data_IF_844704322024
#
_entry.id   IF_844704322024
#
_cell.length_a   1.000
_cell.length_b   1.000
_cell.length_c   1.000
_cell.angle_alpha   90.00
_cell.angle_beta   90.00
_cell.angle_gamma   90.00
#
_symmetry.space_group_name_H-M   'P 1'
#
loop_
_entity.id
_entity.type
_entity.pdbx_description
1 polymer ?
#
# COMPACT_ATOMS: atom_id res chain seq x y z
N UNK A 1 -27.62 0.39 -18.84
CA UNK A 1 -26.71 -1.22 -19.41
C UNK A 1 -25.25 -1.25 -19.70
N UNK A 2 -24.82 0.06 -20.17
CA UNK A 2 -23.35 0.53 -19.67
C UNK A 2 -22.34 -0.24 -18.67
N UNK A 3 -23.32 0.59 -17.81
CA UNK A 3 -22.61 0.39 -16.27
C UNK A 3 -22.45 -0.96 -16.32
N UNK A 4 -23.52 -2.09 -15.93
CA UNK A 4 -23.20 -3.39 -15.64
C UNK A 4 -22.16 -4.01 -16.49
N UNK A 5 -22.14 -3.48 -17.96
CA UNK A 5 -21.31 -4.35 -18.41
C UNK A 5 -19.63 -3.70 -18.68
N UNK A 6 -19.35 -2.45 -17.70
CA UNK A 6 -18.36 -2.13 -17.37
C UNK A 6 -17.66 -2.73 -16.08
N UNK A 7 -18.61 -3.01 -15.38
CA UNK A 7 -18.75 -3.44 -13.96
C UNK A 7 -18.21 -5.28 -14.33
N UNK A 8 -18.91 -5.72 -15.14
CA UNK A 8 -18.49 -6.92 -15.45
C UNK A 8 -17.28 -7.75 -16.52
N UNK A 9 -16.91 -6.47 -17.31
CA UNK A 9 -15.64 -6.29 -17.92
C UNK A 9 -14.75 -6.20 -17.08
N UNK A 10 -14.57 -5.41 -16.08
CA UNK A 10 -13.43 -5.45 -14.54
C UNK A 10 -13.66 -6.69 -13.78
N UNK A 11 -14.65 -7.49 -13.73
CA UNK A 11 -14.92 -8.89 -12.37
C UNK A 11 -13.82 -9.46 -13.78
N UNK A 12 -14.42 -9.75 -15.04
CA UNK A 12 -13.67 -10.69 -15.65
C UNK A 12 -11.93 -10.87 -15.71
N UNK A 13 -11.48 -9.26 -16.00
CA UNK A 13 -10.10 -9.07 -15.94
C UNK A 13 -9.19 -9.36 -14.73
N UNK A 14 -10.64 -9.41 -13.43
CA UNK A 14 -10.04 -9.35 -12.15
C UNK A 14 -9.81 -10.64 -12.06
N UNK A 15 -11.07 -11.56 -12.56
CA UNK A 15 -10.51 -13.31 -11.75
C UNK A 15 -9.39 -13.72 -13.23
N UNK A 16 -9.50 -13.46 -13.86
CA UNK A 16 -8.69 -14.00 -15.00
C UNK A 16 -7.06 -13.53 -14.43
N UNK A 17 -6.98 -12.76 -14.10
CA UNK A 17 -6.14 -12.14 -13.24
C UNK A 17 -5.07 -12.86 -12.51
N UNK A 18 -6.01 -13.25 -11.13
CA UNK A 18 -5.86 -13.82 -9.76
C UNK A 18 -6.35 -15.05 -9.75
N UNK A 19 -6.95 -15.95 -10.95
CA UNK A 19 -7.00 -17.30 -10.97
C UNK A 19 -6.01 -17.87 -11.76
N UNK A 20 -5.11 -17.19 -12.92
CA UNK A 20 -3.71 -17.71 -13.46
C UNK A 20 -2.96 -18.08 -12.47
N UNK A 21 -3.10 -19.30 -12.59
CA UNK A 21 -2.57 -20.07 -11.12
C UNK A 21 -1.42 -21.24 -12.32
N UNK A 22 0.13 -21.09 -12.05
CA UNK A 22 0.97 -21.90 -12.74
C UNK A 22 0.62 -23.27 -12.51
N UNK A 23 0.89 -24.28 -13.82
CA UNK A 23 0.73 -25.35 -13.57
C UNK A 23 2.33 -25.85 -12.90
N UNK A 24 1.83 -26.91 -12.02
CA UNK A 24 3.46 -27.59 -12.01
C UNK A 24 3.84 -28.11 -12.60
N UNK A 25 5.15 -28.10 -13.33
CA UNK A 25 5.88 -29.03 -14.21
C UNK A 25 7.01 -29.45 -12.89
N UNK A 26 6.96 -31.07 -12.88
CA UNK A 26 8.14 -31.73 -12.26
C UNK A 26 9.30 -31.59 -12.85
N UNK A 27 10.07 -30.89 -11.57
CA UNK A 27 11.31 -30.47 -12.21
C UNK A 27 12.44 -31.20 -11.31
N UNK A 28 13.41 -31.64 -12.60
CA UNK A 28 14.60 -32.53 -11.83
C UNK A 28 15.81 -31.55 -11.54
N UNK A 29 16.13 -31.38 -10.92
CA UNK A 29 17.33 -30.34 -10.21
C UNK A 29 18.70 -31.27 -10.98
N UNK A 30 19.34 -30.93 -12.28
CA UNK A 30 20.66 -31.23 -12.85
C UNK A 30 21.36 -29.78 -12.60
N UNK A 31 22.64 -29.97 -11.94
CA UNK A 31 23.27 -28.69 -11.50
C UNK A 31 24.29 -28.63 -13.01
N UNK A 32 24.03 -28.22 -13.73
CA UNK A 32 25.34 -27.44 -14.69
C UNK A 32 26.06 -26.06 -14.38
N UNK A 33 26.97 -26.13 -14.12
CA UNK A 33 28.17 -24.82 -13.97
C UNK A 33 27.67 -24.20 -15.16
N UNK A 34 27.03 -23.17 -15.03
CA UNK A 34 27.27 -22.16 -16.70
C UNK A 34 27.98 -20.84 -15.94
N UNK A 35 28.93 -20.73 -16.99
CA UNK A 35 29.73 -19.51 -16.87
C UNK A 35 28.41 -18.61 -18.23
N UNK A 36 28.40 -17.79 -17.48
CA UNK A 36 27.72 -16.65 -18.54
C UNK A 36 28.15 -15.48 -18.84
N UNK A 37 28.41 -15.11 -19.84
CA UNK A 37 28.73 -13.45 -20.17
C UNK A 37 28.05 -12.41 -19.82
N UNK A 38 28.34 -11.44 -19.25
CA UNK A 38 27.30 -10.58 -19.34
C UNK A 38 26.92 -9.41 -20.59
N UNK A 39 25.46 -9.06 -20.57
CA UNK A 39 25.26 -8.69 -21.53
C UNK A 39 24.51 -7.25 -20.97
N UNK A 40 25.13 -6.25 -20.90
CA UNK A 40 25.04 -4.60 -20.59
C UNK A 40 23.36 -4.81 -21.12
N UNK A 41 22.27 -4.24 -20.34
CA UNK A 41 21.04 -3.79 -21.49
C UNK A 41 21.39 -2.53 -20.45
N UNK A 42 21.30 -1.57 -21.66
CA UNK A 42 21.09 0.30 -21.32
C UNK A 42 19.93 0.23 -21.35
N UNK A 43 19.19 0.68 -20.54
CA UNK A 43 17.81 1.36 -20.34
C UNK A 43 17.90 2.29 -20.19
N UNK A 44 17.74 3.00 -21.55
CA UNK A 44 17.89 4.55 -22.31
C UNK A 44 16.50 4.81 -21.29
N UNK A 45 16.70 5.91 -20.40
CA UNK A 45 15.97 6.91 -19.48
C UNK A 45 14.84 7.69 -20.90
N UNK A 46 13.73 6.96 -20.19
CA UNK A 46 12.61 7.84 -20.88
C UNK A 46 12.56 9.86 -20.57
N UNK A 47 13.26 10.63 -21.44
CA UNK A 47 12.73 12.08 -20.99
C UNK A 47 11.83 12.19 -21.25
N UNK A 48 10.14 12.48 -19.86
CA UNK A 48 9.62 13.00 -20.37
C UNK A 48 9.32 14.07 -19.64
N UNK A 49 9.27 15.04 -20.90
CA UNK A 49 8.78 16.51 -20.56
C UNK A 49 7.60 16.47 -20.10
N UNK A 50 7.41 16.66 -18.83
CA UNK A 50 6.08 17.57 -18.81
C UNK A 50 5.53 18.11 -20.11
N UNK A 51 4.53 17.84 -20.62
CA UNK A 51 3.58 18.58 -21.20
C UNK A 51 3.21 19.56 -21.08
N UNK A 52 3.38 21.28 -20.79
CA UNK A 52 2.65 22.51 -20.52
C UNK A 52 1.39 21.93 -20.31
N UNK A 53 1.14 21.54 -18.70
CA UNK A 53 0.06 21.39 -18.08
C UNK A 53 -0.31 22.87 -17.69
N UNK A 54 -0.67 23.91 -18.52
CA UNK A 54 -1.34 25.18 -17.92
C UNK A 54 -2.44 24.61 -17.01
N UNK A 55 -1.55 24.18 -15.75
CA UNK A 55 -3.02 24.69 -14.54
C UNK A 55 -3.56 25.77 -14.42
N UNK A 56 -4.95 26.40 -14.91
CA UNK A 56 -5.62 27.38 -14.70
C UNK A 56 -5.48 27.60 -13.22
N UNK A 57 -5.54 28.69 -12.47
CA UNK A 57 -5.48 29.08 -10.92
C UNK A 57 -7.00 28.31 -10.74
N UNK A 58 -6.78 27.38 -9.48
CA UNK A 58 -7.99 27.93 -8.66
C UNK A 58 -8.85 28.88 -8.58
N UNK A 59 -9.60 29.17 -8.72
CA UNK A 59 -10.09 30.56 -8.99
C UNK A 59 -11.48 29.76 -8.03
N UNK A 60 -11.62 29.62 -6.40
CA UNK A 60 -12.90 29.54 -6.17
C UNK A 60 -13.71 30.48 -6.42
N UNK A 61 -14.93 30.10 -6.78
CA UNK A 61 -15.85 30.65 -7.27
C UNK A 61 -16.74 30.97 -5.73
N UNK A 62 -16.42 31.96 -5.12
CA UNK A 62 -17.05 32.36 -3.87
C UNK A 62 -18.73 32.82 -4.75
N UNK A 63 -19.68 31.33 -5.21
CA UNK A 63 -20.87 32.35 -5.11
C UNK A 63 -22.04 32.92 -4.19
N UNK A 64 -21.68 34.39 -4.79
CA UNK A 64 -22.09 34.75 -3.91
C UNK A 64 -23.56 34.80 -3.19
N UNK A 65 -24.02 34.44 -1.79
CA UNK A 65 -25.31 33.84 -1.24
C UNK A 65 -26.19 35.41 -1.75
N UNK A 66 -26.91 35.12 -2.92
CA UNK A 66 -27.64 36.42 -3.00
C UNK A 66 -28.65 35.88 -1.67
N UNK A 67 -29.22 36.71 -1.15
CA UNK A 67 -30.73 36.56 -0.45
C UNK A 67 -31.50 35.95 -1.25
N UNK A 68 -31.96 34.74 -1.07
CA UNK A 68 -33.25 33.96 -1.78
C UNK A 68 -34.58 34.41 -0.73
N UNK A 69 -35.06 35.65 -1.18
CA UNK A 69 -36.21 36.09 -0.33
C UNK A 69 -37.57 35.02 -1.25
N UNK A 70 -38.31 34.08 -1.40
CA UNK A 70 -39.02 33.09 -1.15
C UNK A 70 -39.50 32.13 -0.45
N UNK A 71 -40.55 32.18 -0.32
CA UNK A 71 -42.11 31.56 0.24
C UNK A 71 -41.45 30.45 -0.17
N UNK A 72 -40.49 28.92 0.05
CA UNK A 72 -40.47 27.82 -0.25
C UNK A 72 -41.19 26.93 0.35
N UNK A 73 -42.00 25.85 -0.52
CA UNK A 73 -41.74 24.87 0.42
C UNK A 73 -41.15 24.08 1.11
N UNK A 74 -41.66 23.40 2.43
CA UNK A 74 -40.47 22.84 3.03
C UNK A 74 -39.84 21.64 3.21
N UNK A 75 -40.30 21.00 1.84
CA UNK A 75 -40.20 20.03 1.56
C UNK A 75 -39.57 19.43 -0.04
N UNK A 76 -39.48 20.92 -0.51
CA UNK A 76 -38.58 21.59 -1.67
C UNK A 76 -37.49 22.15 -1.45
N UNK A 77 -37.55 22.64 -0.03
CA UNK A 77 -36.24 23.34 0.31
C UNK A 77 -35.79 22.14 1.10
N UNK A 78 -36.17 21.24 1.48
CA UNK A 78 -34.61 19.84 1.78
C UNK A 78 -34.29 19.10 1.28
N UNK A 79 -35.32 18.97 0.22
CA UNK A 79 -34.88 18.20 -1.15
C UNK A 79 -33.37 18.54 -1.81
N UNK A 80 -33.83 20.42 -2.20
CA UNK A 80 -32.56 20.96 -2.29
C UNK A 80 -31.53 21.29 -1.42
N UNK A 81 -31.80 21.19 -0.15
CA UNK A 81 -30.39 21.41 0.64
C UNK A 81 -29.99 20.24 1.06
N UNK A 82 -30.59 19.08 0.63
CA UNK A 82 -30.14 17.30 0.49
C UNK A 82 -29.24 17.33 -0.57
N UNK A 83 -29.53 17.94 -1.71
CA UNK A 83 -28.90 17.87 -2.94
C UNK A 83 -27.65 19.27 -2.92
N UNK A 84 -27.53 19.73 -2.11
CA UNK A 84 -26.16 21.37 -1.63
C UNK A 84 -25.41 20.22 -1.10
N UNK A 85 -26.10 19.55 -0.26
CA UNK A 85 -25.38 19.03 0.92
C UNK A 85 -24.79 17.85 0.70
N UNK A 86 -24.91 16.96 -0.80
CA UNK A 86 -24.44 16.14 -1.69
C UNK A 86 -23.14 15.81 -2.31
N UNK A 87 -22.69 17.61 -2.62
CA UNK A 87 -21.10 18.00 -2.48
C UNK A 87 -20.27 17.64 -2.01
N UNK A 88 -20.17 16.61 -1.10
CA UNK A 88 -19.47 17.15 0.30
C UNK A 88 -18.39 16.11 0.35
N UNK A 89 -17.18 16.92 -0.02
CA UNK A 89 -16.01 16.64 0.28
C UNK A 89 -15.51 16.07 2.00
N UNK A 90 -15.21 15.26 2.24
CA UNK A 90 -15.11 14.44 3.68
C UNK A 90 -13.83 14.23 3.72
N UNK A 91 -13.21 14.40 4.69
CA UNK A 91 -11.82 14.13 5.69
C UNK A 91 -11.81 13.71 7.06
N UNK A 92 -11.02 13.20 7.35
CA UNK A 92 -10.63 12.49 8.93
C UNK A 92 -9.22 12.05 9.15
N UNK A 93 -9.21 11.61 10.54
CA UNK A 93 -8.06 10.72 10.75
C UNK A 93 -8.46 9.39 11.47
N UNK A 94 -7.25 8.20 10.66
CA UNK A 94 -7.68 7.08 11.22
C UNK A 94 -6.71 6.79 12.10
N UNK A 95 -6.92 5.74 12.93
CA UNK A 95 -6.05 4.63 13.95
C UNK A 95 -6.69 3.84 14.13
N UNK A 96 -6.04 2.53 14.32
CA UNK A 96 -6.42 0.90 14.35
C UNK A 96 -5.04 -0.21 14.85
N UNK A 97 -5.09 -0.98 14.94
CA UNK A 97 -4.24 -2.01 15.23
C UNK A 97 -4.68 -3.07 14.01
N UNK A 98 -3.60 -3.90 13.43
CA UNK A 98 -3.77 -4.93 12.79
C UNK A 98 -3.09 -5.98 12.89
N UNK A 99 -2.83 -7.23 12.03
CA UNK A 99 -1.98 -8.25 11.79
C UNK A 99 -1.31 -8.35 10.69
N UNK A 100 -0.14 -8.89 10.28
CA UNK A 100 0.32 -8.78 8.86
C UNK A 100 1.19 -10.10 9.08
N UNK A 101 0.99 -11.07 8.58
CA UNK A 101 1.85 -12.19 7.57
C UNK A 101 2.57 -11.75 6.34
N UNK A 102 3.79 -12.46 6.55
CA UNK A 102 4.78 -12.34 5.39
C UNK A 102 4.97 -13.61 4.87
N UNK A 103 5.22 -13.71 3.71
CA UNK A 103 5.37 -15.35 3.20
C UNK A 103 6.71 -15.56 3.36
N UNK A 104 7.69 -14.52 3.45
CA UNK A 104 9.02 -14.85 2.88
C UNK A 104 9.76 -15.25 4.71
N UNK A 105 8.72 -14.66 5.57
CA UNK A 105 9.37 -14.79 7.27
C UNK A 105 8.47 -16.46 7.65
N UNK A 106 7.67 -17.07 6.58
CA UNK A 106 7.28 -18.19 7.28
C UNK A 106 8.52 -19.39 7.86
N UNK A 107 9.63 -19.53 7.10
CA UNK A 107 10.73 -20.15 7.35
C UNK A 107 12.01 -19.76 8.07
N UNK A 108 11.61 -18.67 8.55
CA UNK A 108 12.34 -17.84 9.82
C UNK A 108 11.81 -17.88 10.92
N UNK A 109 10.33 -17.79 11.07
CA UNK A 109 9.60 -17.87 12.86
C UNK A 109 8.18 -17.98 12.79
N UNK A 110 8.59 -19.51 13.48
CA UNK A 110 7.24 -19.92 13.83
C UNK A 110 5.78 -18.80 14.09
N UNK A 111 6.45 -17.86 14.57
CA UNK A 111 5.25 -16.96 14.76
C UNK A 111 5.32 -15.74 13.41
N UNK A 112 4.91 -16.41 11.90
CA UNK A 112 4.79 -15.44 11.30
C UNK A 112 3.96 -14.35 11.03
N UNK A 113 3.02 -14.49 12.38
CA UNK A 113 2.39 -12.97 12.42
C UNK A 113 2.79 -11.79 13.14
N UNK A 114 2.75 -10.72 12.50
CA UNK A 114 3.27 -9.81 13.58
C UNK A 114 1.87 -8.66 13.46
N UNK A 115 1.71 -8.26 14.89
CA UNK A 115 0.98 -7.32 15.22
C UNK A 115 1.55 -5.98 14.80
N UNK A 116 0.82 -5.05 14.92
CA UNK A 116 1.30 -3.16 14.20
C UNK A 116 -0.29 -2.45 15.12
N UNK A 117 0.29 -1.27 14.61
CA UNK A 117 -0.45 -0.07 14.87
C UNK A 117 -0.39 0.99 13.98
N UNK A 118 -1.63 1.41 13.08
CA UNK A 118 -1.78 2.08 12.19
C UNK A 118 -2.48 3.82 12.75
N UNK A 119 -1.64 4.55 12.14
CA UNK A 119 -2.51 6.18 12.22
C UNK A 119 -2.34 6.62 10.77
N UNK A 120 -3.45 7.28 10.33
CA UNK A 120 -3.45 8.05 9.14
C UNK A 120 -4.30 9.06 9.31
N UNK A 121 -4.82 9.74 7.63
CA UNK A 121 -5.79 10.75 7.29
C UNK A 121 -6.05 10.40 5.67
N UNK A 122 -7.22 10.67 5.43
CA UNK A 122 -8.09 10.49 4.77
C UNK A 122 -8.84 11.67 4.41
N UNK A 123 -9.18 11.78 2.74
CA UNK A 123 -9.92 12.39 2.15
C UNK A 123 -11.14 11.60 1.34
N UNK A 124 -12.66 11.68 1.00
CA UNK A 124 -13.41 11.42 0.43
C UNK A 124 -13.98 11.96 -0.39
N UNK A 125 -14.12 11.88 -1.53
CA UNK A 125 -15.53 12.89 -2.54
C UNK A 125 -16.26 12.08 -3.13
N UNK A 126 -17.85 12.17 -3.19
CA UNK A 126 -18.89 11.89 -3.82
C UNK A 126 -18.27 11.91 -5.46
N UNK A 127 -18.48 10.55 -6.61
CA UNK A 127 -18.26 11.10 -7.26
C UNK A 127 -19.70 10.35 -8.06
N UNK A 128 -20.66 9.56 -7.50
CA UNK A 128 -22.07 9.53 -8.49
C UNK A 128 -22.76 9.18 -6.76
N UNK A 129 -23.33 10.66 -6.51
CA UNK A 129 -24.48 10.78 -5.65
C UNK A 129 -25.62 9.82 -5.97
N UNK A 130 -25.98 9.78 -4.52
CA UNK A 130 -25.45 9.53 -3.45
C UNK A 130 -24.94 8.30 -2.95
N UNK A 131 -24.52 7.33 -3.84
CA UNK A 131 -24.05 5.85 -3.12
C UNK A 131 -22.76 5.47 -3.98
N UNK A 132 -21.88 6.38 -4.51
CA UNK A 132 -20.59 6.02 -4.65
C UNK A 132 -19.32 7.09 -4.42
N UNK A 133 -18.39 6.78 -3.65
CA UNK A 133 -17.01 7.59 -3.44
C UNK A 133 -15.90 7.20 -3.56
N UNK A 134 -14.81 8.10 -3.97
CA UNK A 134 -13.81 7.83 -3.45
C UNK A 134 -13.10 8.55 -2.37
N UNK A 135 -11.77 7.51 -1.90
CA UNK A 135 -11.60 7.50 -0.84
C UNK A 135 -9.86 7.60 -1.28
N UNK A 136 -9.08 8.64 -0.76
CA UNK A 136 -7.66 8.96 -0.67
C UNK A 136 -7.11 8.29 0.95
N UNK A 137 -6.56 7.71 1.34
CA UNK A 137 -5.70 7.51 2.26
C UNK A 137 -4.12 7.26 2.59
N UNK A 138 -3.42 8.17 3.26
CA UNK A 138 -2.20 7.87 3.56
C UNK A 138 -2.12 7.88 5.07
N UNK A 139 -1.70 6.48 5.33
CA UNK A 139 -1.37 5.58 6.62
C UNK A 139 -0.34 5.07 7.01
N UNK A 140 0.47 5.58 8.58
CA UNK A 140 1.66 5.22 8.78
C UNK A 140 1.27 4.08 9.57
N UNK A 141 1.84 2.63 9.30
CA UNK A 141 1.85 1.38 10.11
C UNK A 141 3.07 1.14 10.70
N UNK A 142 3.25 0.84 12.40
CA UNK A 142 4.03 0.60 12.73
C UNK A 142 4.35 -1.21 13.39
N UNK A 143 4.90 -1.49 13.13
CA UNK A 143 4.96 -3.37 13.23
C UNK A 143 6.05 -3.64 14.24
N UNK A 144 5.63 -4.27 15.01
CA UNK A 144 6.57 -4.82 16.22
C UNK A 144 6.87 -5.95 15.73
N UNK A 145 8.63 -6.22 15.83
CA UNK A 145 8.87 -7.52 15.98
C UNK A 145 8.39 -8.85 15.92
N UNK A 146 8.44 -10.05 15.30
CA UNK A 146 8.36 -11.08 15.64
C UNK A 146 9.34 -12.13 15.62
N UNK A 147 10.45 -11.64 15.26
CA UNK A 147 11.98 -12.34 15.13
C UNK A 147 13.03 -11.36 15.31
N UNK A 148 14.32 -11.76 15.61
CA UNK A 148 15.11 -11.38 15.94
C UNK A 148 16.83 -11.89 15.45
N UNK A 149 17.27 -12.12 14.15
CA UNK A 149 18.26 -13.03 13.56
C UNK A 149 19.84 -12.19 14.32
N UNK A 150 20.36 -12.81 15.19
CA UNK A 150 21.54 -12.33 15.45
C UNK A 150 22.64 -13.18 15.31
N UNK A 151 23.75 -13.50 14.54
CA UNK A 151 24.58 -13.86 14.48
C UNK A 151 25.55 -14.31 15.46
N UNK A 152 25.90 -13.21 16.49
CA UNK A 152 26.79 -13.71 17.83
C UNK A 152 26.09 -14.81 18.97
N UNK A 153 24.83 -15.08 18.80
CA UNK A 153 23.49 -15.93 19.70
C UNK A 153 23.17 -17.00 18.91
N UNK A 154 23.23 -17.37 17.69
CA UNK A 154 23.01 -18.08 17.46
C UNK A 154 22.95 -18.43 15.78
N UNK A 155 23.14 -19.76 15.03
CA UNK A 155 23.64 -19.76 13.66
C UNK A 155 22.34 -19.73 13.17
N UNK A 156 22.19 -18.36 11.79
CA UNK A 156 21.35 -18.02 10.96
C UNK A 156 20.97 -18.40 9.52
N UNK A 157 19.93 -18.23 8.98
CA UNK A 157 20.20 -18.77 7.68
C UNK A 157 20.36 -17.78 6.38
N UNK A 158 20.66 -16.68 7.44
CA UNK A 158 21.41 -15.23 5.99
C UNK A 158 22.61 -15.14 6.74
N UNK A 159 22.94 -15.80 7.89
CA UNK A 159 25.09 -15.83 7.91
C UNK A 159 25.71 -16.20 6.55
N UNK A 160 26.34 -15.10 6.51
CA UNK A 160 27.47 -15.22 5.50
C UNK A 160 27.93 -14.29 5.01
N UNK A 161 28.89 -14.13 3.87
CA UNK A 161 29.11 -13.26 3.30
C UNK A 161 28.30 -12.75 2.22
N UNK A 162 28.57 -11.28 1.71
CA UNK A 162 27.46 -10.89 0.99
C UNK A 162 28.74 -9.67 0.37
N UNK A 163 28.38 -9.59 -0.70
CA UNK A 163 28.76 -8.38 -1.69
C UNK A 163 27.90 -7.30 -2.21
N UNK A 164 28.47 -6.25 -1.78
CA UNK A 164 28.55 -4.25 -2.20
C UNK A 164 28.39 -4.56 -3.72
N UNK A 165 28.00 -3.77 -4.21
CA UNK A 165 27.87 -3.20 -5.38
C UNK A 165 29.30 -2.76 -5.82
N UNK A 166 30.10 -2.54 -5.04
CA UNK A 166 31.46 -2.47 -5.68
C UNK A 166 32.41 -3.82 -5.10
N UNK A 167 31.72 -5.08 -5.02
CA UNK A 167 32.72 -6.00 -4.68
C UNK A 167 33.14 -6.10 -3.04
N UNK A 168 32.42 -5.26 -2.14
CA UNK A 168 33.30 -4.96 -0.77
C UNK A 168 32.88 -6.17 -0.05
N UNK A 169 33.50 -7.14 0.72
CA UNK A 169 32.54 -8.25 1.40
C UNK A 169 31.90 -7.21 2.47
N UNK A 170 30.68 -7.82 3.12
CA UNK A 170 30.13 -7.47 4.24
C UNK A 170 29.72 -9.25 4.49
N UNK A 171 29.46 -8.60 5.58
CA UNK A 171 29.34 -9.97 6.94
C UNK A 171 28.07 -9.97 7.60
N UNK A 172 27.10 -10.59 7.51
CA UNK A 172 25.68 -10.25 8.31
C UNK A 172 25.70 -10.52 9.49
N UNK A 173 25.33 -9.67 9.96
CA UNK A 173 25.36 -9.57 11.95
C UNK A 173 24.09 -9.91 12.44
N UNK A 174 23.08 -9.27 12.24
CA UNK A 174 21.71 -8.59 12.61
C UNK A 174 20.36 -8.44 11.40
N UNK A 175 19.32 -8.98 11.81
CA UNK A 175 18.17 -8.52 10.75
C UNK A 175 16.75 -8.59 12.47
N UNK A 176 16.61 -7.38 12.22
CA UNK A 176 15.17 -7.48 13.09
C UNK A 176 13.95 -6.84 12.17
N UNK A 177 12.70 -7.43 11.93
CA UNK A 177 11.67 -7.09 11.36
C UNK A 177 10.56 -6.25 12.02
N UNK A 178 10.99 -5.21 12.80
CA UNK A 178 10.32 -4.46 13.09
C UNK A 178 10.42 -3.17 12.78
N UNK A 179 9.28 -2.86 11.98
CA UNK A 179 9.43 -1.65 10.76
C UNK A 179 8.75 -0.73 10.71
N UNK A 180 8.78 0.78 10.42
CA UNK A 180 7.32 1.72 9.62
C UNK A 180 6.87 1.29 8.42
N UNK A 181 6.14 1.32 8.28
CA UNK A 181 5.24 1.00 6.97
C UNK A 181 4.45 1.82 6.59
N UNK A 182 4.40 2.69 5.26
CA UNK A 182 3.92 3.91 4.50
C UNK A 182 2.95 3.49 3.52
N UNK A 183 1.77 3.47 3.89
CA UNK A 183 0.77 2.67 2.77
C UNK A 183 -0.09 4.02 2.35
N UNK A 184 -0.09 4.07 1.10
CA UNK A 184 -1.18 5.14 0.46
C UNK A 184 -1.99 4.22 -0.71
N UNK A 185 -3.51 4.89 -0.03
CA UNK A 185 -4.74 4.25 -0.76
C UNK A 185 -5.74 4.86 -1.59
N UNK A 186 -6.45 4.50 -2.76
CA UNK A 186 -7.47 4.34 -3.15
C UNK A 186 -8.31 4.08 -3.37
N UNK A 187 -9.37 4.18 -2.13
CA UNK A 187 -10.57 3.16 -2.42
C UNK A 187 -12.08 3.67 -2.98
N UNK A 188 -12.94 2.98 -3.90
CA UNK A 188 -13.76 2.97 -4.19
C UNK A 188 -14.85 2.63 -2.99
N UNK A 189 -16.28 3.11 -2.46
CA UNK A 189 -16.63 3.12 -1.74
C UNK A 189 -18.61 3.13 -2.14
N UNK A 190 -19.17 2.17 -1.85
CA UNK A 190 -20.55 1.96 -2.01
C UNK A 190 -21.59 2.41 -0.78
N UNK A 191 -21.94 3.63 -0.70
CA UNK A 191 -23.15 3.99 0.43
C UNK A 191 -24.20 3.14 0.66
N UNK A 192 -24.45 2.16 1.39
CA UNK A 192 -25.27 1.50 1.60
C UNK A 192 -26.12 1.18 3.27
N UNK A 193 -26.75 2.51 3.79
CA UNK A 193 -27.33 3.13 4.67
C UNK A 193 -26.00 3.11 5.73
N UNK A 194 -25.74 2.75 6.54
CA UNK A 194 -24.76 2.68 7.49
C UNK A 194 -23.70 1.80 7.25
N UNK A 195 -23.36 0.92 6.25
CA UNK A 195 -22.98 -0.46 5.21
C UNK A 195 -21.94 0.69 4.41
N UNK A 196 -20.51 0.70 4.45
CA UNK A 196 -20.54 0.91 3.36
C UNK A 196 -18.87 0.00 3.02
N UNK A 197 -19.04 -0.77 2.31
CA UNK A 197 -18.45 -1.87 1.70
C UNK A 197 -17.09 -1.64 0.55
N UNK A 198 -16.19 -1.78 0.55
CA UNK A 198 -15.32 -0.73 -0.12
C UNK A 198 -14.22 -1.92 -0.91
N UNK A 199 -13.35 -1.40 -1.99
CA UNK A 199 -12.23 -1.84 -2.58
C UNK A 199 -11.30 -1.06 -2.80
N UNK A 200 -10.02 -1.46 -3.11
CA UNK A 200 -9.28 -0.10 -3.45
C UNK A 200 -7.77 -0.84 -3.91
N UNK A 201 -7.00 0.33 -4.37
CA UNK A 201 -5.86 -0.14 -4.65
C UNK A 201 -4.53 0.68 -3.69
N UNK A 202 -3.67 -0.11 -3.40
CA UNK A 202 -2.50 0.71 -2.19
C UNK A 202 -1.16 0.45 -3.01
N UNK A 203 -0.37 1.09 -2.48
CA UNK A 203 0.79 1.06 -2.57
C UNK A 203 1.73 1.01 -1.25
N UNK A 204 2.85 0.55 -0.65
CA UNK A 204 3.00 0.55 0.74
C UNK A 204 4.82 1.17 0.36
N UNK A 205 5.46 1.60 0.75
CA UNK A 205 6.70 1.39 1.28
C UNK A 205 7.31 1.01 2.50
N UNK A 206 8.03 -0.21 2.62
CA UNK A 206 8.57 -0.77 3.66
C UNK A 206 10.17 -0.10 3.66
N UNK A 207 10.65 -0.06 5.78
CA UNK A 207 12.18 0.11 5.34
C UNK A 207 11.93 -0.62 6.22
N UNK A 208 12.98 -1.70 6.06
CA UNK A 208 13.36 -2.59 6.89
C UNK A 208 15.17 -2.27 7.08
N UNK A 209 15.44 -2.67 8.45
CA UNK A 209 17.24 -2.46 8.80
C UNK A 209 18.01 -3.54 8.96
N UNK A 210 18.88 -4.12 8.14
CA UNK A 210 20.06 -4.99 8.45
C UNK A 210 20.97 -4.65 8.98
N UNK A 211 21.83 -5.38 9.89
CA UNK A 211 23.14 -4.96 10.12
C UNK A 211 24.56 -6.04 9.24
N UNK A 212 25.43 -5.29 8.81
CA UNK A 212 26.66 -5.99 8.32
C UNK A 212 27.48 -5.23 9.18
N UNK A 213 28.89 -6.41 9.40
CA UNK A 213 30.51 -5.87 9.17
C UNK A 213 30.79 -5.07 7.71
N UNK A 214 31.25 -4.01 7.89
CA UNK A 214 31.91 -3.46 6.25
C UNK A 214 33.39 -3.65 7.05
N UNK A 215 34.09 -3.04 5.53
CA UNK A 215 35.49 -3.42 5.50
C UNK A 215 35.99 -1.82 6.41
N UNK A 216 36.92 -1.60 7.18
CA UNK A 216 37.71 -0.24 7.33
C UNK A 216 38.72 -1.05 7.32
N UNK A 217 39.40 -0.30 6.17
CA UNK A 217 41.18 -0.07 6.46
C UNK A 217 41.37 -1.80 5.57
N UNK A 218 40.72 -2.42 4.79
CA UNK A 218 40.54 -3.66 4.24
C UNK A 218 40.32 -4.84 5.72
N UNK A 219 39.72 -4.34 6.58
CA UNK A 219 39.81 -5.36 7.89
C UNK A 219 38.03 -5.50 8.14
N UNK A 220 37.39 -6.57 7.95
CA UNK A 220 35.74 -6.25 8.75
C UNK A 220 35.45 -5.64 10.44
N UNK A 221 35.13 -4.85 10.48
CA UNK A 221 35.30 -4.07 11.87
C UNK A 221 34.27 -2.98 12.14
N UNK A 222 33.73 -2.63 11.51
CA UNK A 222 32.75 -1.76 11.15
C UNK A 222 31.53 -2.14 11.18
N UNK A 223 30.30 -2.17 12.28
CA UNK A 223 29.09 -2.12 11.77
C UNK A 223 28.37 -1.54 11.13
N UNK A 224 27.67 -1.75 10.05
CA UNK A 224 26.94 -0.51 9.47
C UNK A 224 25.09 -1.18 9.41
N UNK A 225 24.60 -0.58 8.87
CA UNK A 225 23.12 -0.24 8.72
C UNK A 225 22.34 -0.33 7.69
N UNK A 226 21.94 -1.31 7.25
CA UNK A 226 21.64 -1.48 5.48
C UNK A 226 20.24 -1.00 5.30
N UNK A 227 19.47 -0.18 4.34
CA UNK A 227 18.15 0.12 4.62
C UNK A 227 17.85 -0.77 3.16
N UNK A 228 16.83 -1.46 3.54
CA UNK A 228 15.83 -2.04 1.75
C UNK A 228 14.84 -1.29 1.90
N UNK A 229 14.50 -0.62 0.51
CA UNK A 229 13.34 0.62 0.52
C UNK A 229 12.86 -0.01 -0.21
N UNK A 230 11.54 -0.73 -0.11
CA UNK A 230 10.60 -1.41 -1.72
C UNK A 230 9.15 -0.61 -1.60
N UNK A 231 8.54 -0.23 -2.72
CA UNK A 231 7.33 -0.01 -3.23
C UNK A 231 6.99 -1.53 -3.60
N UNK A 232 5.85 -1.60 -2.85
CA UNK A 232 5.25 -3.16 -3.01
C UNK A 232 3.64 -2.13 -3.34
N UNK A 233 2.81 -2.66 -4.11
CA UNK A 233 1.25 -2.99 -4.96
C UNK A 233 0.86 -3.84 -4.17
N UNK A 234 -0.78 -3.40 -4.13
CA UNK A 234 -1.57 -4.22 -3.89
C UNK A 234 -2.94 -4.09 -3.81
N UNK A 235 -3.90 -4.36 -3.46
CA UNK A 235 -5.31 -3.90 -3.30
C UNK A 235 -5.58 -4.08 -1.84
N UNK A 236 -7.05 -3.44 -1.63
CA UNK A 236 -7.79 -3.76 0.11
C UNK A 236 -9.31 -4.22 -0.60
N UNK A 237 -9.76 -4.78 0.50
CA UNK A 237 -11.19 -5.01 0.34
C UNK A 237 -11.35 -4.74 1.60
N UNK A 238 -12.75 -4.67 2.55
CA UNK A 238 -13.16 -4.25 3.46
C UNK A 238 -14.65 -3.63 3.57
N UNK A 239 -14.87 -3.51 4.87
CA UNK A 239 -16.89 -2.96 5.32
C UNK A 239 -16.13 -1.46 6.17
N UNK A 240 -17.03 -0.51 6.11
CA UNK A 240 -17.38 0.16 7.04
C UNK A 240 -18.09 0.73 7.63
N UNK A 241 -18.48 0.75 8.97
CA UNK A 241 -19.63 0.66 9.56
C UNK A 241 -19.86 2.62 9.99
N UNK A 242 -20.83 3.32 9.71
CA UNK A 242 -21.01 4.49 10.14
C UNK A 242 -22.33 4.63 11.08
N UNK A 243 -21.33 5.10 12.61
CA UNK A 243 -21.76 5.51 13.44
C UNK A 243 -22.21 6.98 14.00
N UNK A 244 -22.93 7.35 14.43
CA UNK A 244 -23.80 8.66 14.83
C UNK A 244 -23.31 9.91 13.49
N UNK A 245 -22.91 9.27 12.71
CA UNK A 245 -22.89 10.34 11.21
C UNK A 245 -21.56 10.81 11.10
N UNK A 246 -20.81 10.61 12.17
CA UNK A 246 -19.39 11.22 12.14
C UNK A 246 -18.03 10.29 12.74
N UNK A 247 -18.38 9.03 13.15
CA UNK A 247 -17.67 7.97 13.21
C UNK A 247 -17.46 6.74 12.34
N UNK A 248 -16.86 6.88 12.08
CA UNK A 248 -16.21 4.99 11.20
C UNK A 248 -15.82 4.29 11.87
N UNK A 249 -16.18 2.75 11.81
CA UNK A 249 -15.58 1.56 12.27
C UNK A 249 -15.34 1.00 10.76
N UNK A 250 -13.73 0.39 10.64
CA UNK A 250 -13.95 -0.19 9.42
C UNK A 250 -12.83 -1.75 9.84
N UNK A 251 -13.43 -2.69 8.84
CA UNK A 251 -12.14 -4.00 8.99
C UNK A 251 -11.43 -4.01 7.26
N UNK A 252 -10.53 -4.28 7.13
CA UNK A 252 -9.43 -3.97 6.06
C UNK A 252 -9.42 -5.37 5.86
N UNK A 253 -9.06 -5.88 4.38
CA UNK A 253 -8.35 -6.80 4.37
C UNK A 253 -6.96 -6.53 3.32
N UNK A 254 -5.97 -6.47 3.62
CA UNK A 254 -4.61 -5.85 2.70
C UNK A 254 -3.82 -7.16 2.43
N UNK A 255 -3.86 -7.27 0.85
CA UNK A 255 -2.78 -8.09 0.25
C UNK A 255 -1.81 -7.06 -0.88
N UNK A 256 -0.69 -7.15 -0.54
CA UNK A 256 0.98 -7.04 -1.45
C UNK A 256 1.66 -8.09 -2.38
N UNK A 257 1.52 -7.45 -3.05
CA UNK A 257 2.80 -8.33 -4.26
C UNK A 257 3.97 -7.72 -3.74
N UNK A 258 4.92 -8.51 -3.19
CA UNK A 258 6.42 -7.58 -3.08
C UNK A 258 7.40 -8.35 -4.04
N UNK A 259 7.89 -8.16 -4.90
CA UNK A 259 9.11 -8.01 -5.73
C UNK A 259 10.29 -7.88 -5.19
N UNK A 260 10.95 -8.86 -5.65
CA UNK A 260 12.44 -9.30 -4.58
C UNK A 260 12.30 -8.25 -3.44
N UNK A 261 12.68 -8.93 -2.50
CA UNK A 261 12.97 -9.12 -1.16
C UNK A 261 14.66 -8.97 -0.77
N UNK A 262 15.32 -9.23 -1.34
CA UNK A 262 16.72 -9.82 -1.69
C UNK A 262 17.54 -8.95 -3.00
#
# INVERSE_FOLDING_TARGET
MLLRKIILLFSVIFITSTFAQRKKTDTIYVYEKVIVYDTIYLEKAIKLKPANLKFSSLEIEEEEIKEINLNIDKEELEEQIKKLRTKNFQYGIQAGIGLKKVSWAENLSEKNQQFGQNFGIWISKSIIDPNFSLMLSANVHHWNSTFDLDTNKEETYLEGFYFSEDDQPLLFQRFNNKHFEYVLQLKAIYEWKNLRPFVGFLANKNNYKMQFLVPENNVLNKLDDFKSNQINFGFSLGLQYRIFSRFLIDVEYQHFKIKNLL
#
